data_IF_318326101365
#
_entry.id   IF_318326101365
#
_cell.length_a   1.000
_cell.length_b   1.000
_cell.length_c   1.000
_cell.angle_alpha   90.00
_cell.angle_beta   90.00
_cell.angle_gamma   90.00
#
_symmetry.space_group_name_H-M   'P 1'
#
loop_
_entity.id
_entity.type
_entity.pdbx_description
1 polymer ?
#
# COMPACT_ATOMS: atom_id res chain seq x y z
N UNK A 1 52.02 -38.64 -3.32
CA UNK A 1 51.37 -37.38 -3.72
C UNK A 1 50.76 -36.79 -3.48
N UNK A 2 50.74 -35.66 -3.57
CA UNK A 2 49.53 -34.59 -2.82
C UNK A 2 48.65 -34.19 -3.99
N UNK A 3 47.07 -34.33 -3.38
CA UNK A 3 46.12 -33.63 -3.83
C UNK A 3 45.65 -32.48 -2.34
N UNK A 4 45.96 -31.60 -2.69
CA UNK A 4 46.42 -30.40 -1.68
C UNK A 4 44.87 -30.15 -1.45
N UNK A 5 44.08 -30.14 -0.52
CA UNK A 5 43.18 -29.36 0.09
C UNK A 5 43.28 -28.14 0.42
N UNK A 6 42.42 -27.01 -0.55
CA UNK A 6 42.34 -25.63 -0.55
C UNK A 6 40.49 -25.66 0.26
N UNK A 7 40.88 -25.79 1.56
CA UNK A 7 39.58 -25.17 1.91
C UNK A 7 39.74 -23.51 2.19
N UNK A 8 38.79 -23.04 1.14
CA UNK A 8 38.82 -21.72 1.70
C UNK A 8 38.74 -20.65 2.68
N UNK A 9 40.36 -20.72 3.24
CA UNK A 9 40.45 -19.60 4.68
C UNK A 9 38.99 -18.78 4.39
N UNK A 10 38.19 -18.70 5.28
CA UNK A 10 37.12 -17.88 5.80
C UNK A 10 37.59 -16.47 6.82
N UNK A 11 38.25 -15.35 6.49
CA UNK A 11 38.62 -14.72 6.89
C UNK A 11 37.32 -13.90 8.03
N UNK A 12 37.68 -13.91 8.88
CA UNK A 12 36.68 -13.21 9.72
C UNK A 12 37.13 -12.39 10.40
N UNK A 13 36.64 -11.02 9.56
CA UNK A 13 37.32 -9.56 10.31
C UNK A 13 36.17 -9.14 11.22
N UNK A 14 36.54 -9.55 12.93
CA UNK A 14 35.90 -8.54 13.94
C UNK A 14 35.68 -7.16 13.54
N UNK A 15 34.43 -6.53 14.04
CA UNK A 15 33.83 -5.02 13.93
C UNK A 15 34.54 -4.90 15.24
N UNK A 16 34.37 -3.11 15.24
CA UNK A 16 34.68 -2.72 16.04
C UNK A 16 33.50 -2.67 17.90
N UNK A 17 32.41 -3.26 17.70
CA UNK A 17 31.52 -4.29 18.26
C UNK A 17 32.15 -5.66 18.69
N UNK A 18 33.01 -6.28 17.75
CA UNK A 18 33.38 -7.82 18.81
C UNK A 18 32.48 -8.61 18.35
N UNK A 19 31.69 -8.31 16.81
CA UNK A 19 31.00 -9.80 15.99
C UNK A 19 31.41 -10.08 14.90
N UNK A 20 30.80 -11.16 14.31
CA UNK A 20 31.31 -11.66 13.18
C UNK A 20 30.81 -10.89 11.90
N UNK A 21 31.68 -10.27 10.55
CA UNK A 21 31.41 -9.40 9.70
C UNK A 21 30.93 -10.14 8.37
N UNK A 22 30.00 -10.05 7.64
CA UNK A 22 29.41 -10.68 6.54
C UNK A 22 29.92 -9.66 5.19
N UNK A 23 29.56 -10.34 4.41
CA UNK A 23 29.99 -9.93 2.92
C UNK A 23 28.67 -10.00 2.74
N UNK A 24 28.26 -9.52 1.28
CA UNK A 24 26.86 -9.36 0.97
C UNK A 24 26.51 -11.05 0.10
N UNK A 25 27.52 -12.09 -0.31
CA UNK A 25 26.68 -12.96 -0.85
C UNK A 25 26.42 -13.97 1.11
N UNK A 26 26.77 -13.78 1.81
CA UNK A 26 26.65 -13.97 3.32
C UNK A 26 25.69 -14.01 3.59
N UNK A 27 25.07 -12.61 3.82
CA UNK A 27 23.46 -12.20 3.84
C UNK A 27 22.97 -12.55 3.10
N UNK A 28 22.73 -12.47 1.86
CA UNK A 28 21.67 -13.21 0.83
C UNK A 28 21.43 -14.77 1.01
N UNK A 29 23.11 -15.28 1.72
CA UNK A 29 22.78 -16.87 2.02
C UNK A 29 21.94 -17.10 2.87
N UNK A 30 22.15 -16.53 4.37
CA UNK A 30 21.41 -16.02 5.39
C UNK A 30 20.09 -15.92 5.64
N UNK A 31 19.67 -14.87 4.81
CA UNK A 31 18.42 -14.69 4.55
C UNK A 31 17.21 -15.09 3.49
N UNK A 32 17.98 -15.84 2.70
CA UNK A 32 17.46 -16.64 1.54
C UNK A 32 16.59 -17.91 1.82
N UNK A 33 16.55 -18.51 3.27
CA UNK A 33 16.06 -19.31 3.32
C UNK A 33 14.57 -18.84 4.53
N UNK A 34 14.76 -18.05 4.79
CA UNK A 34 13.15 -17.23 5.13
C UNK A 34 12.60 -16.12 4.37
N UNK A 35 12.90 -15.56 3.41
CA UNK A 35 12.95 -14.82 2.37
C UNK A 35 13.04 -15.47 0.55
N UNK A 36 12.25 -16.89 0.17
CA UNK A 36 12.53 -17.32 -1.02
C UNK A 36 11.93 -16.04 -2.19
N UNK A 37 13.22 -15.98 -3.06
CA UNK A 37 12.41 -14.98 -4.26
C UNK A 37 12.20 -13.53 -3.89
N UNK A 38 12.65 -13.24 -2.33
CA UNK A 38 12.13 -11.90 -1.94
C UNK A 38 13.85 -10.84 -1.45
N UNK A 39 14.64 -11.68 -2.05
CA UNK A 39 15.94 -10.68 -1.24
C UNK A 39 16.75 -11.49 -2.60
N UNK A 40 17.51 -10.64 -2.69
CA UNK A 40 18.95 -10.35 -3.73
C UNK A 40 19.63 -9.17 -3.77
N UNK A 41 21.28 -9.58 -4.36
CA UNK A 41 22.10 -8.47 -4.26
C UNK A 41 21.37 -7.24 -4.35
N UNK A 42 21.00 -6.81 -5.56
CA UNK A 42 20.44 -5.74 -5.85
C UNK A 42 19.43 -5.16 -4.92
N UNK A 43 18.78 -6.03 -4.14
CA UNK A 43 17.73 -5.28 -3.05
C UNK A 43 18.77 -4.94 -2.06
N UNK A 44 19.35 -5.84 -1.70
CA UNK A 44 20.43 -5.45 -0.60
C UNK A 44 21.17 -3.89 -1.33
N UNK A 45 21.62 -3.89 -1.94
CA UNK A 45 22.05 -2.67 -2.08
C UNK A 45 21.11 -1.26 -2.49
N UNK A 46 19.66 -1.94 -2.78
CA UNK A 46 18.76 -1.09 -2.98
C UNK A 46 18.38 -0.24 -1.09
N UNK A 47 18.26 -1.17 -0.42
CA UNK A 47 17.67 -0.42 1.38
C UNK A 47 19.31 0.37 1.50
N UNK A 48 20.67 -0.17 1.34
CA UNK A 48 21.45 1.02 1.52
C UNK A 48 21.72 2.23 1.26
N UNK A 49 21.27 2.35 -0.04
CA UNK A 49 20.78 3.44 -1.18
C UNK A 49 19.54 4.08 -0.55
N UNK A 50 18.76 3.71 -0.32
CA UNK A 50 17.71 4.08 0.23
C UNK A 50 17.71 4.93 2.00
N UNK A 51 18.98 4.11 2.70
CA UNK A 51 18.94 4.56 4.13
C UNK A 51 18.70 4.06 5.13
N UNK A 52 18.41 2.60 5.01
CA UNK A 52 17.82 1.82 5.60
C UNK A 52 18.75 0.82 6.64
N UNK A 53 19.56 0.52 5.60
CA UNK A 53 20.97 -0.09 6.41
C UNK A 53 22.14 0.73 5.90
N UNK A 54 23.13 0.61 7.21
CA UNK A 54 24.70 1.38 6.83
C UNK A 54 25.70 0.66 6.97
N UNK A 55 26.19 -0.45 6.28
CA UNK A 55 27.25 -1.35 6.24
C UNK A 55 28.57 -0.91 6.03
N UNK A 56 29.40 -1.35 7.30
CA UNK A 56 30.41 -0.96 7.40
C UNK A 56 31.62 -1.53 6.06
N UNK A 57 32.60 -0.46 6.28
CA UNK A 57 33.35 -0.25 4.47
C UNK A 57 34.69 -0.31 5.11
N UNK A 58 35.52 -1.63 4.16
CA UNK A 58 36.57 -1.77 4.68
C UNK A 58 37.76 -0.87 3.91
N UNK A 59 39.11 -0.64 4.81
CA UNK A 59 40.05 -0.11 3.82
C UNK A 59 39.96 -0.12 2.24
N UNK A 60 39.73 -1.37 2.01
CA UNK A 60 39.62 -1.31 0.50
C UNK A 60 38.13 -1.43 -0.57
N UNK A 61 37.48 -0.79 0.27
CA UNK A 61 36.07 -0.25 -0.13
C UNK A 61 34.84 -1.14 -0.31
N UNK A 62 35.23 -2.58 0.15
CA UNK A 62 34.24 -3.94 0.27
C UNK A 62 33.32 -3.32 1.45
N UNK A 63 31.65 -3.93 0.97
CA UNK A 63 30.58 -4.05 1.97
C UNK A 63 31.29 -4.95 3.18
N UNK A 64 31.13 -4.80 4.35
CA UNK A 64 30.80 -5.57 5.62
C UNK A 64 29.65 -5.33 6.35
N UNK A 65 28.43 -6.42 6.42
CA UNK A 65 27.65 -5.92 7.65
C UNK A 65 27.37 -7.12 8.57
N UNK A 66 27.49 -6.15 9.66
CA UNK A 66 27.12 -6.64 11.57
C UNK A 66 26.05 -7.73 11.03
N UNK A 67 25.73 -8.71 12.10
CA UNK A 67 24.56 -9.05 12.43
C UNK A 67 23.29 -8.27 12.90
N UNK A 68 23.49 -7.12 13.01
CA UNK A 68 22.78 -5.92 13.28
C UNK A 68 21.92 -5.54 12.24
N UNK A 69 22.98 -5.60 10.99
CA UNK A 69 22.71 -5.23 9.49
C UNK A 69 21.67 -6.25 8.99
N UNK A 70 22.11 -7.60 9.55
CA UNK A 70 21.54 -8.92 8.69
C UNK A 70 19.53 -8.69 9.32
N UNK A 71 19.80 -8.17 10.81
CA UNK A 71 18.39 -8.04 11.45
C UNK A 71 18.03 -7.30 11.23
N UNK A 72 18.40 -6.05 10.92
CA UNK A 72 17.72 -5.15 9.91
C UNK A 72 17.09 -5.35 8.64
N UNK A 73 17.54 -6.14 8.11
CA UNK A 73 17.24 -6.58 6.58
C UNK A 73 16.26 -7.36 7.15
N UNK A 74 16.21 -8.21 7.89
CA UNK A 74 15.30 -9.72 8.15
C UNK A 74 13.61 -8.50 8.45
N UNK A 75 14.10 -7.61 9.58
CA UNK A 75 12.83 -6.79 9.72
C UNK A 75 12.69 -6.52 8.30
N UNK A 76 13.19 -5.46 7.49
CA UNK A 76 12.29 -4.72 6.98
C UNK A 76 11.82 -5.99 5.89
N UNK A 77 12.28 -6.90 5.85
CA UNK A 77 11.72 -7.59 4.27
C UNK A 77 10.62 -8.84 5.37
N UNK A 78 10.60 -8.49 6.44
CA UNK A 78 8.96 -9.36 7.00
C UNK A 78 8.26 -8.00 7.10
N UNK A 79 8.55 -6.98 7.41
CA UNK A 79 7.14 -5.74 7.44
C UNK A 79 7.07 -5.51 5.44
N UNK A 80 7.72 -5.88 4.81
CA UNK A 80 7.15 -5.44 3.21
C UNK A 80 6.34 -6.68 3.36
N UNK A 81 6.92 -8.10 3.75
CA UNK A 81 5.86 -9.07 2.92
C UNK A 81 4.57 -9.31 4.11
N UNK A 82 4.67 -9.30 4.88
CA UNK A 82 3.90 -9.73 6.36
C UNK A 82 2.84 -8.22 6.17
N UNK A 83 3.40 -7.18 6.16
CA UNK A 83 2.64 -5.97 6.41
C UNK A 83 2.50 -4.75 5.40
N UNK A 84 3.39 -5.39 4.40
CA UNK A 84 3.32 -4.28 3.47
C UNK A 84 3.17 -2.43 3.56
N UNK A 85 4.09 -2.86 5.31
CA UNK A 85 4.81 -1.06 5.29
C UNK A 85 5.85 -0.35 4.03
N UNK A 86 5.07 0.40 4.13
CA UNK A 86 6.13 1.49 2.89
C UNK A 86 7.14 1.97 3.46
N UNK A 87 8.10 1.74 2.97
CA UNK A 87 9.81 2.21 3.43
C UNK A 87 9.94 3.19 4.08
N UNK A 88 9.16 4.47 3.68
CA UNK A 88 9.36 5.55 4.82
C UNK A 88 8.54 5.55 6.31
N UNK A 89 7.56 4.20 6.45
CA UNK A 89 7.37 3.66 7.74
C UNK A 89 7.97 2.98 8.60
N UNK A 90 8.89 2.09 7.65
CA UNK A 90 10.00 1.24 8.10
C UNK A 90 11.02 2.01 8.65
N UNK A 91 10.95 2.92 8.13
CA UNK A 91 12.37 4.06 8.22
C UNK A 91 11.98 4.47 9.67
N UNK A 92 11.28 5.18 10.05
CA UNK A 92 10.47 5.38 11.01
C UNK A 92 10.53 4.23 12.47
N UNK A 93 10.16 3.46 11.99
CA UNK A 93 10.42 2.21 13.14
C UNK A 93 11.93 1.99 13.39
N UNK A 94 12.74 1.42 11.96
CA UNK A 94 13.95 1.60 12.20
C UNK A 94 14.19 2.35 13.52
N UNK A 95 14.40 4.02 13.12
CA UNK A 95 14.90 4.95 13.99
C UNK A 95 14.41 4.46 15.21
N UNK A 96 12.94 4.39 15.21
CA UNK A 96 12.77 4.29 17.07
C UNK A 96 13.12 2.82 17.62
N UNK A 97 13.47 1.89 17.15
CA UNK A 97 14.50 0.73 17.05
C UNK A 97 16.40 0.78 17.67
N UNK A 98 16.57 2.15 16.54
CA UNK A 98 17.61 2.64 17.32
C UNK A 98 18.02 3.80 18.47
N UNK A 99 16.91 3.86 18.42
CA UNK A 99 16.77 5.04 20.05
C UNK A 99 16.72 3.97 21.30
N UNK A 100 16.20 2.74 21.04
CA UNK A 100 15.87 1.74 22.02
C UNK A 100 14.13 1.69 22.54
N UNK A 101 13.00 2.35 21.83
CA UNK A 101 11.88 2.65 21.99
C UNK A 101 11.40 1.69 21.09
N UNK A 102 10.08 0.51 21.60
CA UNK A 102 9.38 -0.85 21.01
C UNK A 102 9.25 0.01 19.78
N UNK A 103 9.07 -0.57 18.27
CA UNK A 103 8.59 -0.18 17.28
C UNK A 103 7.10 -0.45 17.78
N UNK A 104 6.26 0.74 17.39
CA UNK A 104 4.82 0.74 17.42
C UNK A 104 4.35 -0.23 16.88
N UNK A 105 3.56 -1.15 17.42
CA UNK A 105 3.16 -2.63 17.27
C UNK A 105 2.93 -2.57 15.71
N UNK A 106 3.55 -3.10 14.86
CA UNK A 106 2.93 -3.73 13.85
C UNK A 106 1.29 -4.29 13.21
N UNK A 107 0.59 -3.90 13.84
CA UNK A 107 -0.49 -3.83 13.53
C UNK A 107 -0.62 -4.93 12.09
N UNK A 108 -1.41 -5.88 12.24
CA UNK A 108 -1.05 -6.34 11.05
C UNK A 108 -1.79 -5.45 9.98
N UNK A 109 -0.96 -4.87 8.94
CA UNK A 109 -1.77 -4.11 7.96
C UNK A 109 -2.55 -5.14 6.94
N UNK A 110 -3.41 -6.02 7.89
CA UNK A 110 -4.82 -6.00 6.90
C UNK A 110 -4.43 -4.58 6.00
N UNK A 111 -4.44 -4.67 4.63
CA UNK A 111 -5.27 -3.43 4.10
C UNK A 111 -6.29 -2.75 4.53
N UNK A 112 -5.70 -1.69 5.32
CA UNK A 112 -7.36 -1.19 6.32
C UNK A 112 -7.64 -0.32 4.99
N UNK A 113 -8.79 -0.89 4.57
CA UNK A 113 -9.94 -1.02 3.87
C UNK A 113 -10.20 1.01 4.09
N UNK A 114 -9.76 2.11 3.13
CA UNK A 114 -9.64 3.40 4.01
C UNK A 114 -11.37 3.77 4.22
N UNK A 115 -10.94 4.01 5.87
CA UNK A 115 -12.22 3.88 6.64
C UNK A 115 -12.41 5.29 5.61
N UNK A 116 -13.81 5.13 5.49
CA UNK A 116 -14.08 6.53 4.72
C UNK A 116 -14.35 7.34 6.11
N UNK A 117 -13.78 8.32 5.88
CA UNK A 117 -14.28 9.35 7.39
C UNK A 117 -15.55 9.83 7.23
N UNK A 118 -16.09 9.30 8.10
CA UNK A 118 -17.29 9.51 8.04
C UNK A 118 -17.83 10.67 9.06
N UNK A 119 -18.83 11.43 8.75
CA UNK A 119 -18.90 12.88 9.43
C UNK A 119 -20.01 12.50 10.82
N UNK A 120 -20.51 13.42 11.67
CA UNK A 120 -21.17 12.58 12.75
C UNK A 120 -22.37 11.96 12.01
N UNK A 121 -23.10 12.04 10.87
CA UNK A 121 -24.36 11.28 10.05
C UNK A 121 -23.73 10.37 9.37
N UNK A 122 -22.92 10.36 9.19
CA UNK A 122 -22.82 8.80 8.88
C UNK A 122 -22.35 8.78 7.13
N UNK A 123 -22.37 9.91 6.83
CA UNK A 123 -21.71 10.18 4.89
C UNK A 123 -20.27 10.41 5.08
N UNK A 124 -19.91 10.58 3.85
CA UNK A 124 -18.35 10.51 3.96
C UNK A 124 -18.11 12.22 4.16
N UNK A 125 -16.87 12.58 4.97
CA UNK A 125 -16.27 13.84 5.10
C UNK A 125 -15.90 13.94 3.41
N UNK A 126 -15.38 15.43 3.54
CA UNK A 126 -14.45 15.91 1.98
C UNK A 126 -13.21 15.49 2.11
N UNK A 127 -12.27 15.15 3.48
CA UNK A 127 -11.38 14.66 3.58
C UNK A 127 -11.00 13.22 2.78
N UNK A 128 -12.25 12.78 3.28
CA UNK A 128 -12.43 11.03 2.23
C UNK A 128 -12.31 11.52 0.66
N UNK A 129 -12.69 12.37 0.15
CA UNK A 129 -12.56 12.34 -1.61
C UNK A 129 -11.28 13.14 -1.82
N UNK A 130 -9.80 13.85 -0.66
CA UNK A 130 -8.54 13.60 -1.40
C UNK A 130 -7.96 13.39 -0.99
N UNK A 131 -8.05 11.82 -0.52
CA UNK A 131 -6.77 10.95 -0.03
C UNK A 131 -6.79 9.92 -1.23
N UNK A 132 -5.36 10.40 -1.70
CA UNK A 132 -4.95 9.35 -2.55
C UNK A 132 -3.95 8.43 -2.05
N UNK A 133 -4.33 7.31 -1.64
CA UNK A 133 -3.85 6.08 -0.94
C UNK A 133 -2.78 5.46 -2.30
N UNK A 134 -1.53 4.86 -1.73
CA UNK A 134 -0.77 4.47 -3.09
C UNK A 134 -1.26 2.70 -3.13
N UNK A 135 -1.83 2.48 -2.66
CA UNK A 135 -2.15 0.46 -2.29
C UNK A 135 -2.51 0.51 -3.88
N UNK A 136 -1.76 -0.50 -3.82
CA UNK A 136 -1.37 -1.33 -5.43
C UNK A 136 -1.66 -2.89 -5.14
N UNK A 137 -2.96 -3.30 -5.33
CA UNK A 137 -3.11 -4.54 -5.02
C UNK A 137 -2.75 -5.37 -6.50
N UNK A 138 -2.70 -6.39 -6.66
CA UNK A 138 -2.86 -7.44 -7.74
C UNK A 138 -3.86 -7.87 -7.63
N UNK A 139 -4.60 -8.69 -8.76
CA UNK A 139 -5.94 -9.43 -8.66
C UNK A 139 -5.77 -10.75 -7.54
N UNK A 140 -4.83 -11.58 -7.25
CA UNK A 140 -4.85 -12.04 -6.32
C UNK A 140 -5.27 -11.51 -5.03
N UNK A 141 -4.36 -10.74 -4.53
CA UNK A 141 -4.61 -9.94 -3.64
C UNK A 141 -5.71 -9.33 -3.20
N UNK A 142 -6.39 -8.68 -4.26
CA UNK A 142 -7.53 -8.02 -4.00
C UNK A 142 -8.53 -9.00 -3.74
N UNK A 143 -8.91 -9.96 -4.48
CA UNK A 143 -9.29 -11.30 -4.35
C UNK A 143 -9.23 -12.10 -2.97
N UNK A 144 -8.03 -11.96 -2.30
CA UNK A 144 -7.91 -12.51 -1.09
C UNK A 144 -8.21 -11.74 -0.11
N UNK A 145 -7.88 -10.60 0.15
CA UNK A 145 -8.51 -9.36 0.97
C UNK A 145 -9.77 -8.97 1.09
N UNK A 146 -10.46 -8.81 -0.02
CA UNK A 146 -11.96 -8.66 -0.28
C UNK A 146 -12.96 -9.45 -0.01
N UNK A 147 -12.00 -11.26 -0.03
CA UNK A 147 -12.86 -12.08 0.14
C UNK A 147 -14.18 -12.29 -0.93
N UNK A 148 -13.66 -12.05 -1.84
CA UNK A 148 -14.57 -12.09 -3.07
C UNK A 148 -14.43 -13.23 -4.24
N UNK A 149 -14.91 -13.76 -4.80
CA UNK A 149 -14.57 -15.01 -5.83
C UNK A 149 -13.81 -14.05 -7.11
N UNK A 150 -13.34 -14.63 -7.58
CA UNK A 150 -12.59 -14.71 -8.90
C UNK A 150 -14.11 -14.05 -9.74
N UNK A 151 -14.97 -15.13 -9.62
CA UNK A 151 -16.26 -14.66 -10.91
C UNK A 151 -16.32 -13.56 -10.43
N UNK A 152 -17.39 -13.08 -9.15
CA UNK A 152 -17.28 -11.78 -8.95
C UNK A 152 -17.11 -10.43 -8.92
N UNK A 153 -15.28 -10.62 -8.89
CA UNK A 153 -14.73 -9.71 -9.43
C UNK A 153 -14.31 -9.60 -10.81
N UNK A 154 -14.65 -10.86 -12.00
CA UNK A 154 -14.67 -9.96 -13.16
C UNK A 154 -16.22 -9.58 -13.35
N UNK A 155 -17.38 -10.09 -13.02
CA UNK A 155 -18.39 -9.42 -13.08
C UNK A 155 -18.36 -7.77 -12.64
N UNK A 156 -17.67 -7.27 -11.93
CA UNK A 156 -17.61 -6.03 -11.58
C UNK A 156 -16.57 -5.71 -12.05
N UNK A 157 -15.69 -5.91 -12.82
CA UNK A 157 -14.96 -5.49 -14.32
C UNK A 157 -15.65 -5.43 -15.44
N UNK A 158 -16.52 -6.06 -16.00
CA UNK A 158 -17.46 -6.48 -17.08
C UNK A 158 -18.18 -5.12 -16.73
N UNK A 159 -18.99 -5.03 -15.59
CA UNK A 159 -19.83 -4.02 -14.99
C UNK A 159 -19.43 -2.45 -14.94
N UNK A 160 -17.85 -2.45 -15.29
CA UNK A 160 -17.21 -1.19 -14.73
C UNK A 160 -16.81 -0.39 -14.09
N UNK A 161 -17.49 -1.39 -12.71
CA UNK A 161 -17.39 -0.87 -11.25
C UNK A 161 -16.37 -0.31 -10.84
N UNK A 162 -15.01 -1.56 -11.10
CA UNK A 162 -14.07 -1.22 -10.75
C UNK A 162 -12.81 -1.74 -12.20
N UNK A 163 -11.45 -1.34 -11.96
CA UNK A 163 -10.66 -1.49 -12.98
C UNK A 163 -9.47 -1.43 -12.59
N UNK A 164 -8.32 -2.12 -13.44
CA UNK A 164 -7.00 -2.46 -13.10
C UNK A 164 -6.44 -1.57 -14.00
N UNK A 165 -5.35 -0.53 -12.86
CA UNK A 165 -4.46 -0.15 -14.01
C UNK A 165 -3.46 -0.33 -13.66
N UNK A 166 -2.56 -0.48 -15.04
CA UNK A 166 -1.47 -0.99 -15.12
C UNK A 166 -1.03 -2.78 -14.45
N UNK A 167 -2.47 -3.20 -14.35
CA UNK A 167 -2.74 -4.75 -13.95
C UNK A 167 -2.68 -4.64 -12.51
N UNK A 168 -3.06 -3.44 -11.16
CA UNK A 168 -3.34 -2.99 -10.37
C UNK A 168 -4.58 -2.62 -9.97
N UNK A 169 -5.06 -2.92 -9.35
CA UNK A 169 -5.84 -2.18 -8.28
C UNK A 169 -6.21 -1.13 -7.05
N UNK A 170 -6.81 -0.16 -6.70
CA UNK A 170 -6.51 0.78 -5.83
C UNK A 170 -7.31 0.20 -4.47
N UNK A 171 -7.45 0.94 -3.70
CA UNK A 171 -7.94 1.10 -2.38
C UNK A 171 -9.46 0.92 -2.51
N UNK A 172 -10.03 2.00 -3.79
CA UNK A 172 -11.08 1.89 -4.13
C UNK A 172 -11.81 0.77 -4.89
N UNK A 173 -11.28 0.03 -5.40
CA UNK A 173 -11.41 -1.35 -6.05
C UNK A 173 -12.01 -2.03 -5.13
N UNK A 174 -10.80 -2.41 -4.12
CA UNK A 174 -11.09 -2.87 -2.69
C UNK A 174 -12.42 -2.78 -2.04
N UNK A 175 -12.50 -1.42 -1.75
CA UNK A 175 -14.03 -1.24 -1.33
C UNK A 175 -15.11 -1.63 -1.99
N UNK A 176 -15.08 -0.94 -3.26
CA UNK A 176 -16.20 -1.39 -3.98
C UNK A 176 -16.45 -3.22 -3.85
N UNK A 177 -15.66 -3.72 -4.13
CA UNK A 177 -15.61 -5.22 -4.50
C UNK A 177 -16.24 -6.03 -2.97
N UNK A 178 -15.58 -5.25 -1.65
CA UNK A 178 -16.55 -6.18 -0.41
C UNK A 178 -17.93 -5.39 -0.43
N UNK A 179 -17.88 -4.00 -0.69
CA UNK A 179 -19.80 -3.48 -0.65
C UNK A 179 -20.40 -4.72 -1.66
N UNK A 180 -19.71 -4.88 -2.99
CA UNK A 180 -20.44 -5.74 -3.62
C UNK A 180 -21.09 -6.80 -3.11
N UNK A 181 -19.53 -7.60 -2.74
CA UNK A 181 -20.09 -9.16 -1.93
C UNK A 181 -21.01 -8.73 -0.83
N UNK A 182 -20.76 -7.78 -0.08
CA UNK A 182 -22.47 -7.37 0.86
C UNK A 182 -23.92 -7.46 0.31
N UNK A 183 -23.67 -6.62 -0.46
CA UNK A 183 -24.97 -6.54 -1.65
C UNK A 183 -25.51 -7.86 -1.91
N UNK A 184 -24.50 -8.45 -2.80
CA UNK A 184 -24.99 -9.80 -3.61
C UNK A 184 -25.63 -10.38 -2.18
N UNK A 185 -25.22 -10.62 -1.19
CA UNK A 185 -26.26 -11.25 0.20
C UNK A 185 -27.83 -11.23 -0.29
N UNK A 186 -27.47 -9.71 -0.34
CA UNK A 186 -29.35 -8.99 -0.58
C UNK A 186 -30.20 -9.70 -1.91
N UNK A 187 -28.71 -10.19 -2.70
CA UNK A 187 -29.49 -10.10 -4.26
C UNK A 187 -29.41 -9.45 -5.56
N UNK A 188 -28.71 -8.24 -5.03
CA UNK A 188 -28.17 -7.28 -5.46
C UNK A 188 -26.60 -7.53 -6.23
N UNK A 189 -26.80 -8.05 -7.77
CA UNK A 189 -25.57 -8.43 -8.35
C UNK A 189 -24.72 -7.28 -8.80
N UNK A 190 -23.94 -7.57 -9.69
CA UNK A 190 -22.82 -6.36 -10.35
C UNK A 190 -23.64 -5.89 -11.28
N UNK A 191 -24.83 -6.66 -12.12
CA UNK A 191 -25.40 -5.88 -13.41
C UNK A 191 -26.82 -5.02 -12.70
N UNK A 192 -26.86 -4.96 -11.20
CA UNK A 192 -27.75 -4.02 -11.08
C UNK A 192 -27.02 -3.11 -10.45
N UNK A 193 -25.95 -2.83 -10.36
CA UNK A 193 -25.18 -1.53 -9.82
C UNK A 193 -24.60 -0.87 -10.93
N UNK A 194 -24.87 -1.41 -11.98
CA UNK A 194 -24.77 -0.63 -13.33
C UNK A 194 -25.69 1.24 -13.59
N UNK A 195 -26.34 0.67 -13.16
CA UNK A 195 -27.56 2.66 -13.17
C UNK A 195 -26.95 3.21 -11.71
N UNK A 196 -26.16 2.60 -10.60
CA UNK A 196 -25.67 3.40 -9.35
C UNK A 196 -24.16 4.15 -10.22
N UNK A 197 -23.64 3.20 -11.00
CA UNK A 197 -22.14 3.36 -11.35
C UNK A 197 -22.78 4.30 -12.50
N UNK A 198 -23.57 4.84 -12.91
CA UNK A 198 -24.06 6.10 -14.30
C UNK A 198 -24.58 6.72 -13.51
N UNK A 199 -25.23 7.04 -12.33
CA UNK A 199 -25.57 8.29 -11.43
C UNK A 199 -23.99 8.55 -10.55
N UNK A 200 -23.22 7.80 -10.35
CA UNK A 200 -21.93 8.16 -9.67
C UNK A 200 -21.51 9.12 -10.91
N UNK A 201 -21.07 8.51 -11.82
CA UNK A 201 -20.31 9.26 -13.22
C UNK A 201 -21.06 10.48 -13.99
N UNK A 202 -22.74 10.67 -13.21
CA UNK A 202 -22.84 12.25 -13.79
C UNK A 202 -22.34 13.08 -12.46
N UNK A 203 -22.40 12.64 -11.31
CA UNK A 203 -22.45 13.50 -10.29
C UNK A 203 -20.61 13.81 -10.40
N UNK A 204 -20.11 13.38 -11.03
CA UNK A 204 -18.71 13.33 -11.06
C UNK A 204 -18.70 14.67 -12.03
N UNK A 205 -19.00 13.70 -13.31
CA UNK A 205 -19.56 15.63 -14.50
C UNK A 205 -19.60 16.32 -13.86
N UNK A 206 -20.81 16.87 -12.74
CA UNK A 206 -21.29 17.70 -12.54
C UNK A 206 -19.89 18.62 -11.60
N UNK A 207 -19.08 18.08 -11.37
CA UNK A 207 -18.01 18.56 -10.12
C UNK A 207 -16.75 19.01 -11.15
N UNK A 208 -16.67 17.94 -11.68
CA UNK A 208 -15.96 18.59 -13.25
C UNK A 208 -15.93 20.04 -13.79
N UNK A 209 -17.21 19.82 -14.30
CA UNK A 209 -17.84 21.41 -14.51
C UNK A 209 -17.64 22.14 -13.75
N UNK A 210 -17.83 22.30 -12.35
CA UNK A 210 -17.97 23.31 -11.02
C UNK A 210 -16.05 23.83 -11.13
N UNK A 211 -15.16 22.73 -11.17
CA UNK A 211 -13.99 23.07 -11.40
C UNK A 211 -13.10 23.45 -12.29
N UNK A 212 -13.90 23.39 -13.64
CA UNK A 212 -12.66 23.06 -14.66
C UNK A 212 -12.57 24.42 -15.23
N UNK A 213 -13.12 25.86 -14.39
CA UNK A 213 -12.85 27.02 -14.93
C UNK A 213 -10.86 27.13 -13.86
N UNK A 214 -11.03 26.97 -13.01
CA UNK A 214 -10.02 26.72 -12.06
C UNK A 214 -8.88 26.20 -12.35
N UNK A 215 -8.71 25.37 -12.96
CA UNK A 215 -7.91 24.05 -14.01
C UNK A 215 -7.52 24.59 -15.11
N UNK A 216 -7.83 25.82 -16.01
CA UNK A 216 -7.48 26.07 -16.73
C UNK A 216 -5.82 27.06 -16.40
N UNK A 217 -6.23 27.62 -15.44
CA UNK A 217 -5.05 28.20 -14.99
C UNK A 217 -3.92 27.49 -14.18
N UNK A 218 -2.72 28.09 -14.90
CA UNK A 218 -1.54 27.33 -14.44
C UNK A 218 -0.86 27.43 -12.90
N UNK A 219 -1.77 27.87 -12.17
CA UNK A 219 -1.54 28.25 -10.95
C UNK A 219 -1.74 26.89 -9.86
N UNK A 220 -0.45 26.69 -9.17
CA UNK A 220 -0.34 26.06 -8.28
C UNK A 220 -1.70 25.93 -6.76
N UNK A 221 -1.80 27.19 -6.58
CA UNK A 221 -3.33 27.78 -5.90
C UNK A 221 -4.67 28.27 -6.27
N UNK A 222 -4.46 28.05 -7.44
CA UNK A 222 -6.01 27.32 -8.53
C UNK A 222 -6.14 26.21 -8.09
N UNK A 223 -5.16 25.17 -8.43
CA UNK A 223 -5.24 23.63 -8.81
C UNK A 223 -5.80 22.88 -7.24
N UNK A 224 -5.27 23.92 -6.40
CA UNK A 224 -5.27 23.34 -4.44
C UNK A 224 -6.55 24.00 -4.57
N UNK A 225 -7.05 25.15 -4.56
CA UNK A 225 -8.29 25.17 -5.03
C UNK A 225 -9.53 24.42 -4.83
N UNK A 226 -9.38 24.43 -6.67
CA UNK A 226 -10.00 23.28 -7.34
C UNK A 226 -10.83 21.91 -6.37
N UNK A 227 -9.13 21.41 -6.43
CA UNK A 227 -8.84 20.04 -5.73
C UNK A 227 -10.50 20.40 -4.19
N UNK A 228 -10.24 21.07 -3.97
CA UNK A 228 -10.84 21.49 -2.13
C UNK A 228 -12.38 21.34 -2.71
N UNK A 229 -12.68 22.46 -3.86
CA UNK A 229 -14.16 22.64 -4.00
C UNK A 229 -14.86 21.38 -4.70
N UNK A 230 -13.91 20.33 -5.34
CA UNK A 230 -14.40 19.27 -5.69
C UNK A 230 -14.78 18.25 -4.67
N UNK A 231 -13.79 17.84 -3.80
CA UNK A 231 -14.15 17.45 -2.57
C UNK A 231 -15.07 17.88 -1.83
N UNK A 232 -15.45 19.31 -1.91
CA UNK A 232 -16.53 19.68 -1.11
C UNK A 232 -17.80 19.65 -1.48
N UNK A 233 -18.09 19.66 -3.00
CA UNK A 233 -19.24 19.54 -3.82
C UNK A 233 -19.45 17.85 -3.48
N UNK A 234 -18.77 17.03 -4.11
CA UNK A 234 -18.98 15.42 -3.50
C UNK A 234 -19.35 14.87 -2.30
N UNK A 235 -18.63 15.68 -1.51
CA UNK A 235 -19.63 15.33 -0.14
C UNK A 235 -21.01 15.57 0.08
N UNK A 236 -21.18 16.98 -0.28
CA UNK A 236 -22.61 17.68 -0.33
C UNK A 236 -23.29 16.62 -0.85
N UNK A 237 -23.10 16.11 -2.62
CA UNK A 237 -23.66 14.99 -3.66
C UNK A 237 -23.42 14.12 -3.11
N UNK A 238 -23.04 13.18 -1.96
CA UNK A 238 -23.13 11.74 -1.26
C UNK A 238 -24.18 12.41 -0.17
N UNK A 239 -23.86 13.39 0.45
CA UNK A 239 -25.33 13.44 1.68
C UNK A 239 -26.49 13.91 0.94
N UNK A 240 -27.17 14.65 0.07
CA UNK A 240 -27.96 14.58 -0.88
C UNK A 240 -28.43 13.49 -1.23
N UNK A 241 -27.86 12.54 -1.92
CA UNK A 241 -28.49 11.22 -2.31
C UNK A 241 -28.54 10.22 -1.25
N UNK A 242 -27.84 10.34 -0.05
CA UNK A 242 -28.38 9.33 1.24
C UNK A 242 -29.63 10.14 1.53
N UNK A 243 -29.75 11.06 1.62
CA UNK A 243 -31.34 11.77 2.12
C UNK A 243 -32.33 11.52 1.50
N UNK A 244 -31.99 11.59 -0.01
CA UNK A 244 -33.27 11.10 -1.14
C UNK A 244 -33.31 9.75 -1.15
N UNK A 245 -32.43 8.80 -0.96
CA UNK A 245 -33.24 7.30 -1.06
C UNK A 245 -33.91 7.41 1.07
N UNK A 246 -33.20 7.73 1.48
CA UNK A 246 -33.90 7.68 3.27
C UNK A 246 -35.25 8.62 3.43
N UNK A 247 -35.55 9.00 2.30
CA UNK A 247 -36.91 10.10 1.96
C UNK A 247 -37.67 9.06 1.09
N UNK A 248 -37.04 8.09 0.20
CA UNK A 248 -37.59 7.34 -1.05
C UNK A 248 -38.96 6.25 0.33
N UNK A 249 -37.95 5.95 1.07
CA UNK A 249 -38.10 4.74 2.03
C UNK A 249 -39.22 5.08 2.86
N UNK A 250 -39.28 5.76 3.34
CA UNK A 250 -40.43 6.59 4.16
C UNK A 250 -41.74 6.70 3.27
N UNK A 251 -41.84 6.60 2.12
CA UNK A 251 -42.95 6.87 1.57
C UNK A 251 -43.55 5.26 1.00
N UNK A 252 -44.81 5.13 1.74
CA UNK A 252 -45.49 3.67 1.04
C UNK A 252 -45.62 3.66 0.07
#
# INVERSE_FOLDING_TARGET
MAAENRAAERTVEESADGGELFNIGQVLDLLRADFPGLISIPKIRLLEQDGLITPHRTASGYRKFSHRDVERIRYILRMQRDHYLPKKVIAEHLDAMDRGLEPPEAAPVVPTVPTVSLTSEGTPSADSFRRTDNLRLSRKELVKIAEVSDELLRELEDARLIMAVRGYYDSDALVIAQTAKELAEFGIEPRHLRGMKAAADREVGLVQQIVAPQLRTNDPAARARAEETAAEVAALSVRLHATLIKAGLKRP
#
